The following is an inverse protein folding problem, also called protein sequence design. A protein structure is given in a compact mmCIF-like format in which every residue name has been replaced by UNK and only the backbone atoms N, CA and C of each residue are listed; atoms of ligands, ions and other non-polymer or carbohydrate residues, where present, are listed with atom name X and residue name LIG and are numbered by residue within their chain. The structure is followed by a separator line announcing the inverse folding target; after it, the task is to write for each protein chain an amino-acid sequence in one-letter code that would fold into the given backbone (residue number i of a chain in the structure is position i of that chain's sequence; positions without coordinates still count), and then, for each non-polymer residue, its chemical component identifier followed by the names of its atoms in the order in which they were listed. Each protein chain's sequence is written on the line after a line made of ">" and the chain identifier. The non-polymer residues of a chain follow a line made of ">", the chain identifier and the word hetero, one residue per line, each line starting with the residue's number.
data_IF_518773712583
#
_entry.id   IF_518773712583
#
_cell.length_a   1.000
_cell.length_b   1.000
_cell.length_c   1.000
_cell.angle_alpha   90.00
_cell.angle_beta   90.00
_cell.angle_gamma   90.00
#
_symmetry.space_group_name_H-M   'P 1'
#
loop_
_entity.id
_entity.type
_entity.pdbx_description
1 polymer ?
#
# COMPACT_ATOMS: atom_id res chain seq x y z
N UNK A 1 22.79 -5.14 8.39
CA UNK A 1 22.24 -4.24 7.14
C UNK A 1 20.79 -5.09 6.89
N UNK A 2 19.66 -4.32 7.16
CA UNK A 2 18.47 -4.81 6.76
C UNK A 2 18.28 -4.88 5.49
N UNK A 3 17.92 -6.27 4.56
CA UNK A 3 17.64 -6.73 3.14
C UNK A 3 16.51 -5.38 2.37
N UNK A 4 16.96 -4.81 1.41
CA UNK A 4 16.51 -3.95 1.01
C UNK A 4 14.89 -4.47 0.81
N UNK A 5 14.55 -5.82 0.52
CA UNK A 5 13.34 -6.27 0.48
C UNK A 5 12.49 -5.97 1.81
N UNK A 6 12.89 -6.16 3.04
CA UNK A 6 12.91 -6.14 4.04
C UNK A 6 12.03 -4.91 4.39
N UNK A 7 13.10 -3.51 4.25
CA UNK A 7 13.23 -2.10 4.08
C UNK A 7 11.65 -1.37 3.69
N UNK A 8 11.60 -1.88 1.88
CA UNK A 8 10.53 -1.83 1.84
C UNK A 8 8.95 -2.24 1.85
N UNK A 9 9.08 -3.62 2.20
CA UNK A 9 8.20 -4.34 2.90
C UNK A 9 7.32 -3.30 4.01
N UNK A 10 8.51 -3.11 5.04
CA UNK A 10 7.83 -2.34 6.08
C UNK A 10 7.29 -1.37 5.73
N UNK A 11 8.19 -0.45 5.24
CA UNK A 11 7.58 1.16 4.35
C UNK A 11 6.35 0.89 3.93
N UNK A 12 5.55 -0.68 3.15
CA UNK A 12 4.82 -0.23 2.39
C UNK A 12 3.23 -0.76 3.37
N UNK A 13 3.96 -1.07 5.06
CA UNK A 13 2.75 -1.84 6.18
C UNK A 13 2.80 -0.39 7.12
N UNK A 14 3.56 0.39 7.39
CA UNK A 14 4.02 1.38 7.86
C UNK A 14 2.71 2.52 6.94
N UNK A 15 3.14 2.97 5.71
CA UNK A 15 2.08 4.33 4.77
C UNK A 15 0.88 3.37 4.81
N UNK A 16 0.76 2.30 4.45
CA UNK A 16 -0.65 1.39 4.33
C UNK A 16 -1.48 1.38 5.63
N UNK A 17 -0.85 0.87 6.84
CA UNK A 17 -1.78 1.53 7.97
C UNK A 17 -2.15 2.73 8.36
N UNK A 18 -1.16 3.93 8.15
CA UNK A 18 -1.18 5.17 8.17
C UNK A 18 -2.40 5.46 7.25
N UNK A 19 -2.47 5.48 6.00
CA UNK A 19 -3.46 5.64 4.93
C UNK A 19 -4.82 4.96 5.23
N UNK A 20 -4.98 3.76 5.96
CA UNK A 20 -6.18 3.11 6.70
C UNK A 20 -6.93 4.31 7.17
N UNK A 21 -6.29 4.84 8.57
CA UNK A 21 -6.60 5.21 9.59
C UNK A 21 -6.80 7.01 9.23
N UNK A 22 -5.95 7.44 8.01
CA UNK A 22 -6.62 8.87 7.53
C UNK A 22 -8.09 8.53 6.68
N UNK A 23 -8.02 7.59 5.97
CA UNK A 23 -9.20 7.45 5.74
C UNK A 23 -10.35 7.16 6.40
N UNK A 24 -9.95 6.02 7.46
CA UNK A 24 -11.05 6.18 8.64
C UNK A 24 -11.46 7.55 9.54
N UNK A 25 -10.65 8.38 9.84
CA UNK A 25 -10.78 9.63 10.36
C UNK A 25 -11.23 10.86 8.73
N UNK A 26 -10.94 10.13 7.92
CA UNK A 26 -11.71 11.11 7.01
C UNK A 26 -13.26 10.53 7.17
N UNK A 27 -13.67 9.41 6.91
CA UNK A 27 -14.98 9.25 7.07
C UNK A 27 -15.71 9.57 8.00
N UNK A 28 -15.12 10.02 9.40
CA UNK A 28 -16.06 10.10 10.46
C UNK A 28 -16.20 11.57 10.22
N UNK A 29 -15.20 12.01 9.83
CA UNK A 29 -15.58 13.78 9.85
C UNK A 29 -16.28 14.00 8.48
N UNK A 30 -16.66 13.47 7.55
CA UNK A 30 -17.13 13.65 6.48
C UNK A 30 -18.88 13.22 6.69
N UNK A 31 -19.00 12.01 7.39
CA UNK A 31 -20.20 11.66 8.14
C UNK A 31 -20.68 12.90 9.38
N UNK A 32 -19.77 13.37 9.66
CA UNK A 32 -20.01 14.43 11.21
C UNK A 32 -20.88 15.39 10.53
N UNK A 33 -20.27 15.60 9.21
CA UNK A 33 -20.60 17.16 9.00
C UNK A 33 -22.78 17.34 8.33
N UNK A 34 -23.08 18.41 8.52
CA UNK A 34 -24.42 18.95 8.44
C UNK A 34 -24.77 19.69 7.80
N UNK A 35 -25.90 20.60 7.21
CA UNK A 35 -25.87 21.58 6.74
C UNK A 35 -26.59 22.47 7.49
N UNK A 36 -26.80 23.79 7.22
CA UNK A 36 -27.44 24.66 7.68
C UNK A 36 -28.57 24.64 8.68
N UNK A 37 -29.35 23.71 8.07
CA UNK A 37 -30.64 22.68 8.52
C UNK A 37 -30.41 20.73 9.56
N UNK A 38 -29.58 21.37 9.58
CA UNK A 38 -28.95 19.86 10.15
C UNK A 38 -29.03 18.40 9.84
N UNK A 39 -28.74 18.55 8.21
CA UNK A 39 -29.01 17.55 7.23
C UNK A 39 -27.71 17.41 6.77
N UNK A 40 -27.57 15.97 6.72
CA UNK A 40 -26.21 15.05 6.50
C UNK A 40 -25.71 15.95 5.17
N UNK A 41 -24.23 16.15 4.72
CA UNK A 41 -24.09 17.09 3.71
C UNK A 41 -23.86 16.07 2.70
N UNK A 42 -22.74 14.95 3.18
CA UNK A 42 -22.28 13.52 2.45
C UNK A 42 -23.43 12.64 2.66
N UNK A 43 -24.22 11.92 1.16
CA UNK A 43 -24.91 10.56 1.66
C UNK A 43 -23.48 9.35 1.66
N UNK A 44 -23.28 8.53 1.78
CA UNK A 44 -22.14 7.60 1.83
C UNK A 44 -21.45 7.38 0.24
N UNK A 45 -22.42 7.28 -0.62
CA UNK A 45 -22.08 7.16 -2.06
C UNK A 45 -20.59 8.42 -2.50
N UNK A 46 -21.19 9.25 -1.76
CA UNK A 46 -20.84 10.87 -2.04
C UNK A 46 -19.50 10.72 -0.61
N UNK A 47 -19.42 10.30 0.12
CA UNK A 47 -17.97 10.32 1.62
C UNK A 47 -17.02 9.08 0.44
N UNK A 48 -17.62 7.79 -0.07
CA UNK A 48 -16.60 7.12 -0.59
C UNK A 48 -15.86 7.80 -1.86
N UNK A 49 -16.50 8.56 -2.75
CA UNK A 49 -15.97 9.31 -4.19
C UNK A 49 -15.33 9.91 -3.43
N UNK A 50 -15.53 11.08 -2.10
CA UNK A 50 -14.79 12.20 -1.75
C UNK A 50 -13.20 11.40 -1.32
N UNK A 51 -13.30 10.47 -0.62
CA UNK A 51 -12.22 9.96 -0.13
C UNK A 51 -11.17 9.19 -0.82
N UNK A 52 -12.34 8.35 -1.85
CA UNK A 52 -11.32 7.93 -2.92
C UNK A 52 -10.11 8.76 -4.14
N UNK A 53 -10.93 9.90 -4.51
CA UNK A 53 -10.51 11.26 -4.49
C UNK A 53 -9.20 11.43 -4.00
N UNK A 54 -9.78 12.02 -2.64
CA UNK A 54 -8.69 12.60 -2.12
C UNK A 54 -7.06 12.05 -1.39
N UNK A 55 -7.65 10.30 -1.57
CA UNK A 55 -6.11 9.59 -1.46
C UNK A 55 -5.79 8.63 -2.86
N UNK A 56 -6.73 9.05 -3.80
CA UNK A 56 -5.83 9.04 -5.28
C UNK A 56 -4.34 8.49 -5.14
N UNK A 57 -3.70 9.62 -5.05
CA UNK A 57 -2.34 9.52 -5.49
C UNK A 57 -1.39 8.65 -4.59
N UNK A 58 -1.58 8.97 -2.59
CA UNK A 58 -1.38 8.35 -1.69
C UNK A 58 -1.44 6.42 -2.17
N UNK A 59 -2.82 6.14 -2.91
CA UNK A 59 -2.70 4.66 -3.14
C UNK A 59 -1.51 4.28 -4.04
N UNK A 60 -1.76 5.22 -5.00
CA UNK A 60 -0.88 4.97 -5.84
C UNK A 60 0.17 4.93 -5.68
N UNK A 61 1.16 5.61 -5.07
CA UNK A 61 2.54 5.94 -4.35
C UNK A 61 2.70 4.20 -3.59
N UNK A 62 1.58 3.80 -2.62
CA UNK A 62 1.69 2.72 -2.09
C UNK A 62 1.80 1.43 -2.92
N UNK A 63 0.89 1.55 -4.84
CA UNK A 63 0.89 0.54 -5.46
C UNK A 63 2.20 0.21 -5.86
N UNK A 64 2.93 1.61 -6.07
CA UNK A 64 4.46 1.11 -6.21
C UNK A 64 5.70 0.63 -5.73
N UNK A 65 5.03 0.83 -4.67
CA UNK A 65 6.06 -0.06 -3.74
C UNK A 65 5.83 -1.09 -3.57
N UNK A 66 4.83 -1.56 -3.31
CA UNK A 66 4.37 -3.13 -3.56
C UNK A 66 4.79 -3.64 -4.53
N UNK A 67 4.61 -2.92 -6.15
CA UNK A 67 5.05 -3.62 -7.01
C UNK A 67 6.75 -3.91 -7.11
N UNK A 68 7.17 -2.90 -7.06
CA UNK A 68 9.07 -2.70 -6.64
C UNK A 68 9.67 -3.68 -5.49
N UNK A 69 8.65 -4.33 -4.55
CA UNK A 69 8.57 -5.49 -3.73
C UNK A 69 8.69 -6.79 -4.07
N UNK A 70 7.60 -6.67 -4.73
CA UNK A 70 7.28 -8.03 -5.14
C UNK A 70 8.39 -8.09 -6.66
N UNK A 71 8.69 -7.31 -7.32
CA UNK A 71 9.72 -7.28 -8.55
C UNK A 71 11.14 -8.21 -7.82
N UNK A 72 11.46 -7.25 -6.88
CA UNK A 72 12.68 -7.59 -6.02
C UNK A 72 12.59 -9.27 -5.55
N UNK A 73 11.34 -9.26 -5.00
CA UNK A 73 11.56 -10.55 -4.39
C UNK A 73 11.78 -11.88 -5.59
N UNK A 74 10.89 -11.16 -6.18
CA UNK A 74 11.07 -12.40 -7.90
C UNK A 74 12.38 -12.48 -8.48
N UNK A 75 13.02 -11.23 -8.51
CA UNK A 75 14.39 -11.21 -8.97
C UNK A 75 15.25 -12.13 -8.13
N UNK A 76 15.43 -11.84 -6.94
CA UNK A 76 16.21 -12.58 -5.70
C UNK A 76 15.78 -14.00 -5.70
N UNK A 77 14.57 -14.84 -5.80
CA UNK A 77 14.30 -16.10 -6.38
C UNK A 77 15.25 -16.84 -7.35
N UNK A 78 14.76 -16.19 -8.51
CA UNK A 78 15.06 -16.62 -9.61
C UNK A 78 16.92 -16.45 -9.52
N UNK A 79 17.56 -15.77 -9.31
CA UNK A 79 19.23 -15.94 -9.18
C UNK A 79 19.45 -16.81 -8.43
N UNK A 80 18.32 -16.88 -6.75
CA UNK A 80 18.84 -18.25 -5.81
C UNK A 80 18.73 -19.55 -6.40
N UNK A 81 17.41 -19.42 -7.77
CA UNK A 81 17.44 -21.10 -8.17
C UNK A 81 18.88 -21.11 -9.55
N UNK A 82 19.36 -20.04 -10.15
CA UNK A 82 20.34 -20.29 -10.74
C UNK A 82 21.72 -20.48 -10.01
N UNK A 83 21.94 -20.01 -8.74
CA UNK A 83 23.02 -20.42 -7.71
C UNK A 83 23.06 -21.67 -7.99
N UNK A 84 21.88 -22.21 -7.21
CA UNK A 84 21.64 -23.94 -7.12
C UNK A 84 21.84 -24.56 -8.14
N UNK A 85 21.80 -24.49 -9.43
CA UNK A 85 21.87 -25.09 -10.64
C UNK A 85 23.39 -25.38 -10.90
N UNK A 86 24.31 -23.98 -10.57
CA UNK A 86 25.43 -23.92 -10.75
C UNK A 86 26.15 -24.92 -9.57
N UNK A 87 25.58 -24.81 -8.72
CA UNK A 87 26.22 -25.29 -7.24
C UNK A 87 25.88 -27.24 -7.80
N UNK A 88 24.86 -27.46 -8.34
CA UNK A 88 24.56 -28.74 -8.37
C UNK A 88 25.66 -29.38 -9.46
N UNK A 89 26.01 -28.43 -10.87
CA UNK A 89 26.83 -28.77 -11.87
C UNK A 89 28.56 -28.90 -11.31
N UNK A 90 28.63 -27.76 -10.55
CA UNK A 90 30.47 -27.76 -9.74
C UNK A 90 30.33 -28.94 -8.58
N UNK A 91 29.43 -29.62 -7.91
CA UNK A 91 29.21 -30.29 -7.52
C UNK A 91 30.10 -32.12 -7.86
N UNK A 92 29.99 -32.37 -9.54
CA UNK A 92 29.80 -33.36 -10.23
C UNK A 92 31.08 -33.14 -10.55
#
# INVERSE_FOLDING_TARGET
>A
MLDTTTTLRSEYQEEKQQLDVDKGLMVIDLKSQLDDKGKKIHTESTCDATINQKFFDKNKELQAIKLKTELLQNKTTVIGEYINIVKKILAK
#
